data_IF_828133069842
#
_entry.id   IF_828133069842
#
_cell.length_a   1.000
_cell.length_b   1.000
_cell.length_c   1.000
_cell.angle_alpha   90.00
_cell.angle_beta   90.00
_cell.angle_gamma   90.00
#
_symmetry.space_group_name_H-M   'P 1'
#
loop_
_entity.id
_entity.type
_entity.pdbx_description
1 polymer ?
#
# COMPACT_ATOMS: atom_id res chain seq x y z
N UNK A 1 6.09 7.70 12.72
CA UNK A 1 7.43 6.45 11.76
C UNK A 1 6.25 6.97 10.34
N UNK A 2 5.12 7.64 10.09
CA UNK A 2 5.00 7.41 8.47
C UNK A 2 5.83 7.98 7.28
N UNK A 3 6.67 9.43 7.34
CA UNK A 3 7.21 9.61 6.48
C UNK A 3 8.58 8.39 5.97
N UNK A 4 9.02 6.77 6.68
CA UNK A 4 9.81 6.28 6.26
C UNK A 4 9.89 5.54 5.12
N UNK A 5 7.67 5.15 5.07
CA UNK A 5 7.24 4.16 4.02
C UNK A 5 7.27 4.21 2.46
N UNK A 6 6.90 5.29 2.47
CA UNK A 6 6.82 5.61 1.06
C UNK A 6 8.19 5.91 0.35
N UNK A 7 9.05 6.60 1.10
CA UNK A 7 10.44 6.34 0.42
C UNK A 7 11.44 4.98 0.36
N UNK A 8 10.55 4.44 1.52
CA UNK A 8 11.03 2.98 1.25
C UNK A 8 10.28 2.10 -0.26
N UNK A 9 8.89 2.24 -0.41
CA UNK A 9 8.26 2.28 -1.60
C UNK A 9 9.00 2.74 -3.02
N UNK A 10 8.98 4.19 -3.07
CA UNK A 10 10.10 4.97 -4.07
C UNK A 10 11.57 3.78 -4.14
N UNK A 11 11.83 3.69 -2.99
CA UNK A 11 13.68 3.14 -3.18
C UNK A 11 13.08 1.60 -3.62
N UNK A 12 12.58 0.80 -3.49
CA UNK A 12 12.10 -0.11 -4.01
C UNK A 12 11.60 -0.32 -5.05
N UNK A 13 10.60 0.80 -5.59
CA UNK A 13 10.54 1.08 -7.32
C UNK A 13 11.74 1.24 -7.78
N UNK A 14 12.48 2.08 -7.19
CA UNK A 14 13.80 2.93 -8.05
C UNK A 14 14.87 1.02 -8.21
N UNK A 15 14.80 0.45 -7.17
CA UNK A 15 15.49 -0.38 -7.35
C UNK A 15 15.29 -1.35 -8.40
N UNK A 16 14.35 -1.37 -8.56
CA UNK A 16 13.62 -2.19 -9.59
C UNK A 16 13.76 -2.08 -10.72
N UNK A 17 13.31 -0.62 -10.72
CA UNK A 17 13.90 -0.11 -12.50
C UNK A 17 15.46 -0.50 -12.59
N UNK A 18 16.22 0.19 -12.03
CA UNK A 18 17.90 -0.03 -12.45
C UNK A 18 17.90 -1.67 -12.68
N UNK A 19 17.76 -2.23 -11.42
CA UNK A 19 17.53 -3.43 -12.13
C UNK A 19 17.02 -4.64 -12.99
N UNK A 20 15.95 -3.80 -13.84
CA UNK A 20 15.49 -4.38 -14.68
C UNK A 20 16.06 -3.56 -15.93
N UNK A 21 16.55 -2.27 -16.10
CA UNK A 21 17.43 -2.07 -17.22
C UNK A 21 18.80 -2.78 -17.21
N UNK A 22 19.37 -3.05 -16.15
CA UNK A 22 20.53 -3.86 -16.25
C UNK A 22 20.13 -5.49 -16.89
N UNK A 23 19.25 -5.76 -16.29
CA UNK A 23 18.62 -7.47 -16.78
C UNK A 23 18.66 -7.10 -18.59
N UNK A 24 18.29 -5.92 -19.37
CA UNK A 24 17.93 -5.85 -19.83
C UNK A 24 19.00 -5.65 -21.08
N UNK A 25 19.79 -5.09 -20.35
CA UNK A 25 21.43 -5.07 -21.25
C UNK A 25 22.00 -5.73 -21.07
N UNK A 26 22.15 -6.74 -20.23
CA UNK A 26 23.13 -8.02 -20.24
C UNK A 26 22.32 -8.95 -20.89
N UNK A 27 21.00 -8.88 -21.25
CA UNK A 27 20.21 -9.91 -21.71
C UNK A 27 20.53 -10.48 -23.44
N UNK A 28 20.95 -9.58 -24.63
CA UNK A 28 21.40 -9.71 -25.45
C UNK A 28 22.87 -10.19 -25.33
N UNK A 29 23.49 -10.17 -24.45
CA UNK A 29 25.13 -11.30 -24.17
C UNK A 29 24.36 -12.47 -24.28
N UNK A 30 23.55 -12.82 -23.71
CA UNK A 30 23.29 -14.58 -23.20
C UNK A 30 22.60 -14.83 -24.25
N UNK A 31 21.49 -14.06 -25.42
CA UNK A 31 20.87 -14.61 -26.05
C UNK A 31 21.53 -14.75 -27.79
N UNK A 32 22.65 -14.07 -27.84
CA UNK A 32 23.71 -14.39 -28.89
C UNK A 32 24.66 -14.95 -28.44
N UNK A 33 24.62 -16.18 -27.16
CA UNK A 33 25.61 -17.09 -26.60
C UNK A 33 25.33 -18.34 -26.91
N UNK A 34 26.15 -19.64 -26.10
CA UNK A 34 25.91 -21.10 -26.56
C UNK A 34 24.42 -21.09 -25.15
N UNK A 35 24.01 -19.93 -24.59
CA UNK A 35 23.03 -20.07 -23.66
C UNK A 35 22.03 -19.50 -23.69
N UNK A 36 21.40 -19.04 -25.07
CA UNK A 36 20.01 -18.05 -25.45
C UNK A 36 18.56 -18.39 -24.37
N UNK A 37 18.46 -20.05 -23.35
CA UNK A 37 17.77 -19.81 -22.80
C UNK A 37 17.77 -18.65 -21.80
N UNK A 38 18.75 -18.20 -20.98
CA UNK A 38 19.27 -17.56 -20.29
C UNK A 38 18.71 -15.81 -20.32
N UNK A 39 19.24 -15.51 -21.59
CA UNK A 39 18.97 -14.24 -21.85
C UNK A 39 17.28 -14.06 -22.16
N UNK A 40 16.63 -15.00 -22.66
CA UNK A 40 15.29 -15.10 -22.75
C UNK A 40 14.51 -14.92 -20.96
N UNK A 41 14.97 -15.73 -20.12
CA UNK A 41 14.67 -15.77 -18.81
C UNK A 41 14.76 -14.54 -18.23
N UNK A 42 15.90 -13.67 -18.43
CA UNK A 42 16.53 -12.23 -18.16
C UNK A 42 15.50 -11.39 -18.43
N UNK A 43 15.13 -11.34 -20.12
CA UNK A 43 14.19 -10.95 -20.72
C UNK A 43 12.81 -11.03 -20.00
N UNK A 44 12.34 -12.05 -19.78
CA UNK A 44 10.99 -12.46 -19.43
C UNK A 44 10.33 -12.06 -17.87
N UNK A 45 11.81 -12.26 -17.20
CA UNK A 45 12.14 -11.59 -15.57
C UNK A 45 11.08 -10.15 -15.42
N UNK A 46 11.71 -9.15 -16.50
CA UNK A 46 11.36 -7.64 -16.35
C UNK A 46 10.13 -7.80 -16.14
N UNK A 47 9.20 -7.90 -17.24
CA UNK A 47 8.24 -7.50 -17.48
C UNK A 47 6.87 -8.03 -16.62
N UNK A 48 7.60 -9.35 -15.70
CA UNK A 48 6.86 -10.10 -14.87
C UNK A 48 7.11 -9.43 -13.54
N UNK A 49 8.32 -8.95 -13.25
CA UNK A 49 8.59 -7.93 -11.73
C UNK A 49 7.88 -6.73 -11.85
N UNK A 50 8.21 -6.06 -12.83
CA UNK A 50 7.27 -4.84 -12.94
C UNK A 50 5.67 -4.74 -12.66
N UNK A 51 5.49 -5.93 -13.97
CA UNK A 51 3.96 -5.93 -13.78
C UNK A 51 3.19 -6.12 -12.33
N UNK A 52 4.01 -7.11 -11.73
CA UNK A 52 3.39 -7.60 -10.80
C UNK A 52 3.49 -6.68 -9.71
N UNK A 53 4.52 -5.97 -9.53
CA UNK A 53 5.22 -4.65 -8.22
C UNK A 53 3.79 -3.63 -8.87
N UNK A 54 3.75 -3.15 -9.75
CA UNK A 54 2.64 -2.17 -10.33
C UNK A 54 0.83 -2.62 -9.92
N UNK A 55 1.16 -3.96 -10.10
CA UNK A 55 -0.48 -4.16 -9.78
C UNK A 55 -0.27 -4.24 -8.33
N UNK A 56 0.47 -4.96 -7.43
CA UNK A 56 0.33 -4.68 -6.30
C UNK A 56 0.04 -3.07 -5.74
N UNK A 57 0.48 -2.42 -6.11
CA UNK A 57 0.41 -1.00 -5.68
C UNK A 57 -0.23 -0.60 -6.44
N UNK A 58 -1.50 -0.89 -7.49
CA UNK A 58 -2.41 -0.33 -7.96
C UNK A 58 -3.78 -1.09 -7.41
N UNK A 59 -3.37 -2.35 -6.86
CA UNK A 59 -4.29 -3.17 -5.68
C UNK A 59 -4.54 -2.26 -4.48
N UNK A 60 -3.36 -1.68 -3.51
CA UNK A 60 -3.33 -0.58 -2.62
C UNK A 60 -3.40 -0.13 -2.74
N UNK A 61 -3.45 1.32 -3.85
CA UNK A 61 -4.04 2.20 -3.65
C UNK A 61 -5.82 2.31 -4.28
N UNK A 62 -6.62 1.56 -4.77
CA UNK A 62 -7.87 1.32 -5.00
C UNK A 62 -8.49 1.02 -3.51
N UNK A 63 -7.87 -0.16 -2.91
CA UNK A 63 -8.03 0.12 -1.26
C UNK A 63 -8.00 0.85 -0.48
N UNK A 64 -6.93 1.55 -0.57
CA UNK A 64 -6.78 3.14 0.18
C UNK A 64 -8.11 3.76 0.15
N UNK A 65 -8.41 3.94 -1.44
CA UNK A 65 -9.00 5.06 -1.63
C UNK A 65 -10.87 4.40 -1.13
N UNK A 66 -10.52 3.07 -1.14
CA UNK A 66 -12.15 2.64 -1.17
C UNK A 66 -12.10 2.99 0.48
N UNK A 67 -11.00 2.74 1.59
CA UNK A 67 -10.99 2.39 2.52
C UNK A 67 -11.51 3.87 3.12
N UNK A 68 -10.54 5.12 2.75
CA UNK A 68 -11.01 6.52 2.89
C UNK A 68 -12.26 7.02 2.27
N UNK A 69 -12.86 6.67 1.70
CA UNK A 69 -13.81 6.74 1.05
C UNK A 69 -15.37 6.60 2.30
N UNK A 70 -14.92 5.54 2.53
CA UNK A 70 -15.76 4.71 3.49
C UNK A 70 -15.54 5.64 5.15
N UNK A 71 -14.27 5.96 5.51
CA UNK A 71 -14.45 6.28 6.33
C UNK A 71 -14.82 7.67 6.41
N UNK A 72 -14.22 8.51 5.45
CA UNK A 72 -14.59 10.28 5.64
C UNK A 72 -16.58 10.30 5.01
N UNK A 73 -16.87 9.62 4.41
CA UNK A 73 -18.60 9.11 4.43
C UNK A 73 -19.65 8.99 5.79
N UNK A 74 -18.37 8.85 6.80
CA UNK A 74 -18.96 8.59 7.91
C UNK A 74 -18.48 9.76 9.25
N UNK A 75 -17.24 10.01 8.77
CA UNK A 75 -16.64 10.81 9.48
C UNK A 75 -16.05 12.47 8.42
N UNK A 76 -17.25 12.86 8.28
CA UNK A 76 -16.99 14.01 7.55
C UNK A 76 -15.74 15.17 8.11
N UNK A 77 -15.50 15.11 8.95
CA UNK A 77 -14.90 16.37 9.82
C UNK A 77 -13.56 15.87 9.71
N UNK A 78 -13.22 14.49 8.70
CA UNK A 78 -11.76 14.02 8.50
C UNK A 78 -11.52 13.87 7.18
N UNK A 79 -12.06 15.01 6.50
CA UNK A 79 -12.06 14.60 4.80
C UNK A 79 -11.03 15.37 4.64
N UNK A 80 -9.95 16.17 5.41
CA UNK A 80 -8.31 16.38 5.08
C UNK A 80 -7.62 15.42 4.87
N UNK A 81 -7.78 14.42 5.36
CA UNK A 81 -7.23 12.89 5.69
C UNK A 81 -6.83 12.50 4.22
N UNK A 82 -5.52 12.28 3.77
CA UNK A 82 -4.83 12.16 2.29
C UNK A 82 -4.88 10.50 2.25
N UNK A 83 -5.52 9.84 1.15
CA UNK A 83 -5.17 8.33 0.33
C UNK A 83 -4.17 7.84 1.18
N UNK A 84 -2.92 8.49 1.29
CA UNK A 84 -1.52 7.87 1.60
C UNK A 84 -1.75 7.31 2.85
N UNK A 85 -2.80 8.24 3.73
CA UNK A 85 -2.85 7.68 5.08
C UNK A 85 -3.57 6.58 5.57
N UNK A 86 -4.26 5.77 4.72
CA UNK A 86 -5.32 5.07 4.62
C UNK A 86 -4.47 3.71 3.82
N UNK A 87 -3.27 3.87 3.03
CA UNK A 87 -2.27 2.73 2.31
C UNK A 87 -1.86 1.40 2.99
N UNK A 88 -2.07 1.97 4.59
CA UNK A 88 -1.62 0.51 5.49
C UNK A 88 -2.82 -0.51 5.98
N UNK A 89 -4.40 0.33 5.59
CA UNK A 89 -5.75 -0.33 6.49
C UNK A 89 -6.58 -1.11 5.07
N UNK A 90 -6.88 -2.13 5.23
CA UNK A 90 -8.08 -2.86 4.80
C UNK A 90 -9.16 -2.02 4.48
N UNK A 91 -9.93 -2.25 3.91
CA UNK A 91 -11.40 -1.44 3.63
C UNK A 91 -12.19 -2.32 4.91
N UNK A 92 -11.78 -3.39 5.14
CA UNK A 92 -12.57 -4.60 5.92
C UNK A 92 -12.48 -3.99 7.47
N UNK A 93 -10.81 -3.38 8.05
CA UNK A 93 -10.39 -3.04 8.89
C UNK A 93 -11.32 -1.59 9.50
N UNK A 94 -11.14 -0.94 8.87
CA UNK A 94 -12.08 0.12 8.06
C UNK A 94 -13.29 0.45 8.53
N UNK A 95 -13.83 -0.39 8.17
CA UNK A 95 -15.50 -0.64 8.28
C UNK A 95 -15.50 -1.35 9.77
N UNK A 96 -14.83 -2.44 10.40
CA UNK A 96 -15.20 -2.75 11.48
C UNK A 96 -14.34 -1.71 12.75
N UNK A 97 -13.63 -0.86 12.29
CA UNK A 97 -13.55 0.14 13.11
C UNK A 97 -14.48 1.31 13.26
N UNK A 98 -15.23 1.85 12.35
CA UNK A 98 -16.10 2.20 12.57
C UNK A 98 -17.68 1.85 13.23
N UNK A 99 -17.96 0.74 13.25
CA UNK A 99 -18.79 0.01 13.65
C UNK A 99 -18.64 0.09 14.99
N UNK A 100 -16.59 -0.63 15.37
CA UNK A 100 -16.37 -0.55 16.96
C UNK A 100 -16.45 1.10 17.35
N UNK A 101 -16.43 1.94 16.57
CA UNK A 101 -16.37 3.19 17.43
C UNK A 101 -17.96 3.62 17.50
N UNK A 102 -18.89 3.46 16.67
CA UNK A 102 -20.47 3.86 16.70
C UNK A 102 -21.12 2.79 18.03
N UNK A 103 -20.94 1.43 18.44
CA UNK A 103 -20.77 0.84 19.60
C UNK A 103 -21.06 1.77 20.48
N UNK A 104 -19.58 2.11 20.98
CA UNK A 104 -18.75 2.82 22.19
C UNK A 104 -18.59 4.18 22.16
N UNK A 105 -19.43 5.20 21.33
CA UNK A 105 -19.38 6.14 21.12
C UNK A 105 -20.62 6.86 22.40
N UNK A 106 -21.58 5.81 22.24
CA UNK A 106 -22.67 6.15 23.32
C UNK A 106 -22.08 6.25 25.17
N UNK A 107 -21.07 5.51 24.98
CA UNK A 107 -20.48 5.11 26.31
C UNK A 107 -19.98 6.44 26.95
N UNK A 108 -20.90 6.74 27.97
CA UNK A 108 -20.23 8.18 28.97
C UNK A 108 -18.62 8.15 29.39
N UNK A 109 -17.79 6.79 29.72
CA UNK A 109 -16.61 6.70 30.12
C UNK A 109 -15.68 7.03 28.95
N UNK A 110 -16.43 6.02 27.57
CA UNK A 110 -15.72 6.68 26.66
C UNK A 110 -15.02 7.64 25.86
N UNK A 111 -16.44 8.89 26.10
CA UNK A 111 -16.61 10.15 25.65
C UNK A 111 -15.45 10.85 27.10
N UNK A 112 -15.50 10.46 28.02
CA UNK A 112 -14.44 10.72 28.69
C UNK A 112 -12.84 10.85 28.04
N UNK A 113 -12.51 9.37 27.59
CA UNK A 113 -11.27 9.08 26.90
C UNK A 113 -11.01 9.98 26.19
N UNK A 114 -11.70 10.97 25.21
CA UNK A 114 -11.52 12.02 24.21
C UNK A 114 -11.20 10.54 22.61
N UNK A 115 -11.27 9.51 22.96
CA UNK A 115 -10.52 8.94 21.97
C UNK A 115 -11.13 9.01 20.27
N UNK A 116 -10.42 9.70 19.35
CA UNK A 116 -10.22 9.71 17.86
C UNK A 116 -10.85 8.56 17.19
N UNK A 117 -11.89 8.54 15.85
CA UNK A 117 -12.10 7.31 15.48
C UNK A 117 -10.38 6.69 14.81
N UNK A 118 -9.77 7.87 14.13
CA UNK A 118 -8.23 8.11 13.54
C UNK A 118 -7.65 7.26 14.70
N UNK A 119 -7.78 7.75 15.94
CA UNK A 119 -6.62 6.95 17.02
C UNK A 119 -7.05 5.23 17.44
N UNK A 120 -8.44 5.16 16.63
CA UNK A 120 -8.94 3.68 17.20
C UNK A 120 -8.03 2.37 15.68
N UNK A 121 -7.89 3.06 14.63
CA UNK A 121 -7.72 2.91 13.46
C UNK A 121 -6.07 2.68 13.61
N UNK A 122 -5.41 3.44 14.11
CA UNK A 122 -3.99 3.45 14.28
C UNK A 122 -3.58 2.42 15.30
N UNK A 123 -4.56 2.25 16.31
CA UNK A 123 -3.82 1.55 16.99
C UNK A 123 -4.58 -0.09 16.59
N UNK A 124 -4.98 -0.24 16.07
CA UNK A 124 -5.72 -1.71 15.43
C UNK A 124 -4.09 -2.21 14.24
N UNK A 125 -3.66 -1.03 14.16
CA UNK A 125 -2.76 -1.47 12.91
C UNK A 125 -1.52 -1.59 14.02
N UNK A 126 -1.75 -0.87 14.97
CA UNK A 126 -0.04 -1.39 15.96
C UNK A 126 -0.33 -2.62 16.33
N UNK A 127 -0.36 -3.88 16.15
CA UNK A 127 -0.66 -4.84 16.40
C UNK A 127 -0.54 -5.99 15.43
#
# INVERSE_FOLDING_TARGET
MKANRIHQWIAIGFAEVVLSLCLIAFAPRFLNSNRPAIGFLMWLAVPVMLGSSGLYVGVKWVNAQQARHRFVTRFPQHSSLAVTDFLDFSVAQVVETIEQFEVVQNDPEFQRLGISPLDLLRGANSK
#
